data_IF_230216366555
#
_entry.id   IF_230216366555
#
_cell.length_a   1.000
_cell.length_b   1.000
_cell.length_c   1.000
_cell.angle_alpha   90.00
_cell.angle_beta   90.00
_cell.angle_gamma   90.00
#
_symmetry.space_group_name_H-M   'P 1'
#
loop_
_entity.id
_entity.type
_entity.pdbx_description
1 polymer ?
#
# COMPACT_ATOMS: atom_id res chain seq x y z
N UNK A 1 -9.19 3.00 4.95
CA UNK A 1 -8.82 4.38 5.21
C UNK A 1 -8.66 5.12 3.72
N UNK A 2 -9.06 6.68 4.32
CA UNK A 2 -8.97 7.82 3.39
C UNK A 2 -8.29 8.55 3.94
N UNK A 3 -7.27 9.01 2.66
CA UNK A 3 -6.43 10.34 3.29
C UNK A 3 -6.52 11.59 2.81
N UNK A 4 -6.68 12.78 3.21
CA UNK A 4 -7.05 13.87 3.05
C UNK A 4 -4.92 14.41 3.05
N UNK A 5 -4.86 15.70 2.52
CA UNK A 5 -4.15 16.51 2.44
C UNK A 5 -4.59 18.11 2.70
N UNK A 6 -3.87 18.98 3.79
CA UNK A 6 -4.10 20.02 3.54
C UNK A 6 -2.11 20.94 3.39
N UNK A 7 -2.48 21.63 2.82
CA UNK A 7 -1.99 22.97 2.49
C UNK A 7 -1.78 23.72 3.51
N UNK A 8 -0.64 24.07 4.45
CA UNK A 8 -0.18 24.87 4.95
C UNK A 8 1.08 25.79 4.33
N UNK A 9 1.43 27.29 5.34
CA UNK A 9 2.75 27.61 4.77
C UNK A 9 3.14 27.86 6.74
N UNK A 10 3.13 26.89 7.19
CA UNK A 10 3.59 26.96 8.91
C UNK A 10 4.77 26.63 8.63
N UNK A 11 5.93 27.46 9.00
CA UNK A 11 7.32 27.14 8.83
C UNK A 11 8.09 26.50 10.04
N UNK A 12 7.51 26.22 11.37
CA UNK A 12 7.53 25.14 12.23
C UNK A 12 7.05 24.21 12.91
N UNK A 13 6.86 23.02 11.43
CA UNK A 13 6.08 22.11 11.72
C UNK A 13 7.28 21.33 12.01
N UNK A 14 7.11 20.24 13.00
CA UNK A 14 7.95 19.19 13.20
C UNK A 14 7.97 17.81 12.15
N UNK A 15 9.10 17.70 12.11
CA UNK A 15 9.57 16.48 11.39
C UNK A 15 10.22 15.27 12.02
N UNK A 16 9.47 14.11 11.55
CA UNK A 16 10.29 13.07 11.97
C UNK A 16 11.66 12.74 10.95
N UNK A 17 12.73 12.67 11.73
CA UNK A 17 13.56 11.88 11.18
C UNK A 17 14.10 10.54 10.55
N UNK A 18 13.06 9.77 11.37
CA UNK A 18 12.90 8.55 11.44
C UNK A 18 11.56 7.95 11.02
N UNK A 19 11.65 7.18 10.22
CA UNK A 19 10.78 6.72 9.58
C UNK A 19 10.38 5.25 10.59
N UNK A 20 9.74 4.70 11.44
CA UNK A 20 9.59 3.84 12.35
C UNK A 20 8.54 2.60 12.00
N UNK A 21 7.89 3.20 10.25
CA UNK A 21 6.99 1.80 9.45
C UNK A 21 7.73 1.55 8.36
N UNK A 22 9.41 1.90 8.39
CA UNK A 22 10.44 1.57 7.39
C UNK A 22 10.25 -0.48 7.19
N UNK A 23 10.05 -0.87 8.01
CA UNK A 23 9.67 -2.48 8.01
C UNK A 23 8.93 -3.09 7.19
N UNK A 24 7.67 -2.24 6.87
CA UNK A 24 6.64 -2.89 6.49
C UNK A 24 6.71 -3.28 4.88
N UNK A 25 7.98 -2.78 3.80
CA UNK A 25 8.06 -3.47 3.10
C UNK A 25 8.61 -4.77 3.17
N UNK A 26 9.50 -5.35 4.51
CA UNK A 26 9.48 -6.52 4.36
C UNK A 26 8.37 -7.67 5.02
N UNK A 27 7.29 -7.17 5.70
CA UNK A 27 5.77 -7.73 5.44
C UNK A 27 5.75 -8.02 3.60
N UNK A 28 5.25 -6.65 3.25
CA UNK A 28 5.04 -6.68 2.16
C UNK A 28 5.79 -8.22 0.44
N UNK A 29 6.96 -8.16 1.34
CA UNK A 29 7.97 -9.03 0.08
C UNK A 29 7.32 -10.43 0.59
N UNK A 30 7.30 -11.10 1.73
CA UNK A 30 6.75 -12.16 1.96
C UNK A 30 4.94 -13.01 1.84
N UNK A 31 4.26 -11.91 1.85
CA UNK A 31 2.58 -11.70 2.20
C UNK A 31 1.96 -12.30 0.60
N UNK A 32 2.02 -11.01 -0.17
CA UNK A 32 1.85 -11.27 -1.64
C UNK A 32 -0.25 -11.63 -1.64
N UNK A 33 -0.72 -11.59 -0.87
CA UNK A 33 -2.06 -11.75 -0.49
C UNK A 33 -2.89 -10.46 -1.38
N UNK A 34 -2.82 -9.29 -1.40
CA UNK A 34 -3.01 -8.53 -2.35
C UNK A 34 -3.32 -8.88 -4.18
N UNK A 35 -1.72 -9.36 -4.40
CA UNK A 35 -1.42 -9.75 -5.75
C UNK A 35 -2.50 -10.94 -6.13
N UNK A 36 -2.18 -11.97 -5.50
CA UNK A 36 -3.28 -13.30 -5.49
C UNK A 36 -4.68 -13.16 -5.86
N UNK A 37 -5.64 -12.08 -5.25
CA UNK A 37 -6.77 -11.45 -4.96
C UNK A 37 -7.18 -10.68 -5.88
N UNK A 38 -6.32 -9.98 -6.82
CA UNK A 38 -6.36 -8.46 -7.39
C UNK A 38 -7.32 -9.42 -8.74
N UNK A 39 -8.62 -9.13 -9.08
CA UNK A 39 -9.23 -9.74 -10.35
C UNK A 39 -8.83 -9.85 -11.73
N UNK A 40 -8.64 -7.98 -11.66
CA UNK A 40 -7.69 -7.63 -13.25
C UNK A 40 -6.08 -7.84 -13.18
N UNK A 41 -5.65 -8.63 -12.33
CA UNK A 41 -4.05 -8.78 -12.10
C UNK A 41 -2.74 -7.55 -12.49
N UNK A 42 -3.91 -6.57 -11.49
CA UNK A 42 -3.04 -5.10 -11.54
C UNK A 42 -2.18 -4.82 -10.93
N UNK A 43 -1.41 -5.92 -9.92
CA UNK A 43 -0.42 -5.59 -8.87
C UNK A 43 0.87 -6.54 -9.34
N UNK A 44 1.59 -6.01 -9.09
CA UNK A 44 3.20 -6.54 -9.52
C UNK A 44 4.05 -6.99 -8.56
N UNK A 45 4.20 -8.13 -8.73
CA UNK A 45 5.37 -8.88 -7.72
C UNK A 45 6.36 -7.67 -6.77
N UNK A 46 7.22 -7.18 -7.96
CA UNK A 46 8.06 -6.03 -7.54
C UNK A 46 7.86 -4.93 -8.46
N UNK A 47 8.00 -3.99 -7.62
CA UNK A 47 7.50 -2.66 -7.88
C UNK A 47 8.73 -2.07 -8.68
N UNK A 48 7.77 -1.52 -10.05
CA UNK A 48 8.43 -0.35 -10.97
C UNK A 48 8.33 0.73 -10.50
N UNK A 49 9.37 1.71 -11.31
CA UNK A 49 9.03 2.95 -10.95
C UNK A 49 8.52 3.48 -12.44
N UNK A 50 7.71 4.83 -12.33
CA UNK A 50 6.93 5.12 -13.38
C UNK A 50 7.71 6.28 -13.85
N UNK A 51 7.77 6.93 -14.98
CA UNK A 51 8.32 8.02 -16.01
C UNK A 51 8.77 9.23 -14.66
N UNK A 52 7.05 9.76 -14.13
CA UNK A 52 7.05 10.02 -13.08
C UNK A 52 8.06 10.22 -11.69
N UNK A 53 8.41 8.99 -11.69
CA UNK A 53 9.47 8.79 -10.42
C UNK A 53 9.02 7.81 -9.51
N UNK A 54 7.14 7.94 -9.63
CA UNK A 54 6.90 7.34 -8.65
C UNK A 54 7.07 5.51 -8.76
N UNK A 55 7.10 5.10 -7.32
CA UNK A 55 7.78 4.15 -6.73
C UNK A 55 6.09 3.03 -6.94
N UNK A 56 5.47 2.35 -7.70
CA UNK A 56 4.41 1.52 -7.39
C UNK A 56 4.40 -0.07 -7.71
N UNK A 57 3.65 -0.63 -7.45
CA UNK A 57 3.26 -1.89 -7.55
C UNK A 57 1.68 -2.20 -8.50
N UNK A 58 1.33 -0.91 -8.26
CA UNK A 58 -0.22 -0.98 -9.33
C UNK A 58 -0.04 -0.26 -10.74
N UNK A 59 -0.23 -1.72 -11.94
CA UNK A 59 -0.85 -1.28 -13.13
C UNK A 59 -2.14 -0.44 -13.02
N UNK A 60 -2.28 0.83 -13.10
CA UNK A 60 -3.90 1.69 -13.22
C UNK A 60 -4.58 1.53 -14.51
N UNK A 61 -4.09 1.01 -15.48
CA UNK A 61 -4.39 0.94 -16.99
C UNK A 61 -5.58 -0.49 -16.54
N UNK A 62 -5.28 -1.77 -15.84
CA UNK A 62 -5.57 -2.55 -15.45
C UNK A 62 -7.29 -2.74 -14.59
N UNK A 63 -6.61 -2.02 -13.15
CA UNK A 63 -7.08 -1.59 -12.38
C UNK A 63 -8.16 -0.45 -12.87
N UNK A 64 -8.11 0.52 -13.33
CA UNK A 64 -9.77 1.46 -13.19
C UNK A 64 -10.48 1.04 -14.21
N UNK A 65 -10.20 0.58 -15.28
CA UNK A 65 -11.35 -0.27 -15.91
C UNK A 65 -12.45 -0.92 -15.39
N UNK A 66 -11.17 -2.11 -14.10
CA UNK A 66 -12.33 -3.49 -13.59
C UNK A 66 -13.29 -2.33 -11.97
N UNK A 67 -12.18 -1.47 -11.95
CA UNK A 67 -12.82 -0.66 -10.84
C UNK A 67 -14.58 -0.11 -11.18
N UNK A 68 -14.47 1.00 -12.09
CA UNK A 68 -15.00 1.90 -12.64
C UNK A 68 -16.40 0.70 -13.01
N UNK A 69 -16.53 -0.45 -13.71
CA UNK A 69 -17.18 -1.20 -14.27
C UNK A 69 -17.93 -2.41 -12.90
N UNK A 70 -17.17 -1.72 -12.03
CA UNK A 70 -18.31 -2.47 -10.18
C UNK A 70 -18.35 -1.53 -9.55
N UNK A 71 -18.21 -0.38 -9.74
CA UNK A 71 -18.22 0.67 -9.07
C UNK A 71 -17.78 0.95 -7.77
N UNK A 72 -16.19 0.63 -8.07
CA UNK A 72 -15.25 0.24 -6.68
C UNK A 72 -15.19 -1.46 -7.12
N UNK A 73 -14.02 -1.91 -6.16
CA UNK A 73 -13.23 -2.90 -5.52
C UNK A 73 -12.80 -2.47 -4.43
N UNK A 74 -11.73 -2.24 -3.98
CA UNK A 74 -10.72 -2.30 -2.69
C UNK A 74 -10.75 -3.78 -1.95
N UNK A 75 -10.88 -4.37 -2.86
CA UNK A 75 -10.25 -6.03 -2.60
C UNK A 75 -9.00 -6.06 -2.02
N UNK A 76 -7.76 -5.34 -2.62
CA UNK A 76 -6.09 -5.57 -2.20
C UNK A 76 -6.50 -5.07 -0.56
N UNK A 77 -7.65 -3.93 -0.39
CA UNK A 77 -7.33 -3.59 0.78
C UNK A 77 -7.85 -4.49 2.02
N UNK A 78 -8.99 -4.83 1.45
CA UNK A 78 -9.98 -6.19 2.37
C UNK A 78 -8.80 -7.45 2.96
N UNK A 79 -8.01 -7.94 1.66
CA UNK A 79 -7.65 -9.23 1.75
C UNK A 79 -6.20 -8.19 2.37
N UNK A 80 -5.59 -7.19 2.67
CA UNK A 80 -4.36 -7.25 3.49
C UNK A 80 -4.81 -7.34 4.68
N UNK A 81 -3.46 -8.05 5.63
CA UNK A 81 -3.24 -8.06 6.93
C UNK A 81 -3.51 -7.04 7.68
N UNK A 82 -3.07 -6.25 7.12
CA UNK A 82 -3.30 -4.35 7.87
C UNK A 82 -4.58 -3.70 7.97
N UNK A 83 -5.81 -4.92 7.75
CA UNK A 83 -7.07 -4.38 7.35
C UNK A 83 -7.75 -5.43 8.46
N UNK A 84 -6.80 -6.83 8.85
CA UNK A 84 -7.62 -8.30 9.36
C UNK A 84 -6.85 -8.21 10.38
N UNK A 85 -5.75 -7.43 10.78
CA UNK A 85 -4.70 -8.00 11.72
C UNK A 85 -4.69 -6.63 12.99
N UNK A 86 -3.77 -6.40 14.03
CA UNK A 86 -3.37 -5.26 14.90
C UNK A 86 -2.04 -5.10 13.69
N UNK A 87 -1.69 -3.80 13.92
CA UNK A 87 -0.42 -3.31 13.25
C UNK A 87 0.84 -4.12 14.19
N UNK A 88 0.43 -4.03 15.62
CA UNK A 88 1.50 -4.69 16.39
C UNK A 88 1.67 -6.08 16.34
N UNK A 89 0.76 -6.91 16.02
CA UNK A 89 1.13 -8.01 15.60
C UNK A 89 1.92 -8.31 14.55
N UNK A 90 1.90 -7.61 13.67
CA UNK A 90 2.48 -7.48 12.15
C UNK A 90 4.22 -7.60 12.58
N UNK A 91 3.82 -6.07 13.33
CA UNK A 91 5.16 -5.56 13.61
C UNK A 91 6.07 -6.76 13.95
N UNK A 92 5.75 -7.30 15.14
CA UNK A 92 6.55 -8.33 15.86
C UNK A 92 6.51 -9.76 15.70
N UNK A 93 5.58 -9.95 14.46
CA UNK A 93 5.81 -11.05 13.44
C UNK A 93 7.06 -10.67 12.77
N UNK A 94 6.99 -9.83 11.91
CA UNK A 94 8.41 -9.43 10.95
C UNK A 94 9.56 -8.96 12.15
N UNK A 95 9.84 -8.39 12.92
CA UNK A 95 10.99 -8.34 13.49
C UNK A 95 11.62 -9.45 14.27
N UNK A 96 10.67 -10.44 15.00
CA UNK A 96 11.16 -11.64 15.45
C UNK A 96 11.86 -12.75 13.98
N UNK A 97 11.46 -12.60 12.91
CA UNK A 97 12.22 -13.01 11.97
C UNK A 97 13.33 -12.84 11.44
#
# INVERSE_FOLDING_TARGET
>A
MRLAAVFTNITNLPYVEKNPHSWIPKQCATCGKCIKNCPPKSLYEKPIIKENGLLTHNDSTKCFPYFAGNYGCTICIKVCPFSTTSYKKLHEKVMKK
#
